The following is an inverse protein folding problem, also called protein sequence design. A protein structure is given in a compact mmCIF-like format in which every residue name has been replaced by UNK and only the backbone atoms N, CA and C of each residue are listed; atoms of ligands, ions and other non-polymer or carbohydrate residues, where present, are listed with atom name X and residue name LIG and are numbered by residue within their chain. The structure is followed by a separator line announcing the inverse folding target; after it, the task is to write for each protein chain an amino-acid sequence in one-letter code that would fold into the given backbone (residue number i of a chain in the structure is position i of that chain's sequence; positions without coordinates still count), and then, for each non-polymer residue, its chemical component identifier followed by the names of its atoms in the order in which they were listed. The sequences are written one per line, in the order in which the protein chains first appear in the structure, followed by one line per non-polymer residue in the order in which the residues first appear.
data_IF_846847217681
#
_entry.id   IF_846847217681
#
_cell.length_a   1.000
_cell.length_b   1.000
_cell.length_c   1.000
_cell.angle_alpha   90.00
_cell.angle_beta   90.00
_cell.angle_gamma   90.00
#
_symmetry.space_group_name_H-M   'P 1'
#
loop_
_entity.id
_entity.type
_entity.pdbx_description
1 polymer ?
#
# COMPACT_ATOMS: atom_id res chain seq x y z
N UNK A 1 25.23 -55.18 -33.88
CA UNK A 1 24.60 -55.24 -32.74
C UNK A 1 24.70 -53.84 -32.16
N UNK A 2 23.62 -53.30 -32.59
CA UNK A 2 23.42 -51.48 -32.07
C UNK A 2 23.56 -51.85 -30.52
N UNK A 3 24.29 -50.96 -29.82
CA UNK A 3 23.89 -50.92 -28.06
C UNK A 3 23.05 -49.65 -27.77
N UNK A 4 21.78 -49.11 -27.18
CA UNK A 4 21.82 -48.38 -26.94
C UNK A 4 21.34 -48.12 -25.56
N UNK A 5 22.53 -46.90 -25.11
CA UNK A 5 22.52 -46.78 -23.60
C UNK A 5 21.29 -45.52 -23.61
N UNK A 6 20.52 -46.06 -22.82
CA UNK A 6 19.50 -45.37 -22.15
C UNK A 6 19.78 -44.65 -21.03
N UNK A 7 20.44 -42.84 -21.08
CA UNK A 7 20.55 -42.43 -19.89
C UNK A 7 19.22 -42.12 -19.10
N UNK A 8 19.16 -42.69 -18.08
CA UNK A 8 17.77 -41.91 -17.12
C UNK A 8 18.05 -40.53 -16.75
N UNK A 9 17.70 -39.57 -17.20
CA UNK A 9 17.79 -38.08 -16.47
C UNK A 9 16.93 -38.16 -15.29
N UNK A 10 17.56 -38.78 -14.28
CA UNK A 10 16.81 -38.49 -13.03
C UNK A 10 16.76 -36.92 -12.78
N UNK A 11 15.54 -35.93 -13.04
CA UNK A 11 14.71 -35.27 -12.75
C UNK A 11 14.42 -34.95 -11.44
N UNK A 12 15.74 -34.46 -10.58
CA UNK A 12 15.44 -33.71 -9.74
C UNK A 12 14.74 -33.21 -9.16
N UNK A 13 13.54 -33.44 -8.50
CA UNK A 13 12.24 -32.29 -8.50
C UNK A 13 12.58 -31.54 -7.35
N UNK A 14 13.75 -30.36 -7.16
CA UNK A 14 13.59 -29.49 -5.85
C UNK A 14 12.06 -29.51 -5.38
N UNK A 15 12.16 -29.83 -4.29
CA UNK A 15 11.06 -28.99 -3.58
C UNK A 15 11.06 -28.13 -3.17
N UNK A 16 10.39 -27.16 -3.49
CA UNK A 16 10.27 -25.84 -2.86
C UNK A 16 10.27 -25.60 -1.46
N UNK A 17 11.00 -25.79 -1.17
CA UNK A 17 10.62 -25.34 0.30
C UNK A 17 9.91 -24.14 0.74
N UNK A 18 8.65 -23.79 0.68
CA UNK A 18 7.95 -22.50 0.89
C UNK A 18 8.31 -22.07 2.12
N UNK A 19 9.21 -21.35 2.20
CA UNK A 19 9.80 -20.76 3.62
C UNK A 19 8.59 -19.80 4.01
N UNK A 20 8.43 -20.71 5.26
CA UNK A 20 7.14 -20.28 6.32
C UNK A 20 7.39 -19.07 6.84
N UNK A 21 6.38 -18.07 6.40
CA UNK A 21 6.25 -17.00 6.97
C UNK A 21 5.85 -16.94 8.04
N UNK A 22 6.09 -16.07 8.85
CA UNK A 22 5.93 -15.95 10.09
C UNK A 22 4.59 -15.88 10.85
N UNK A 23 3.39 -15.97 9.89
CA UNK A 23 2.39 -15.33 9.98
C UNK A 23 1.07 -16.78 9.84
N UNK A 24 2.01 -18.53 9.90
CA UNK A 24 1.51 -20.05 10.09
C UNK A 24 0.29 -19.98 11.13
N UNK A 25 0.09 -19.18 11.78
CA UNK A 25 -0.89 -18.84 12.89
C UNK A 25 -2.34 -18.21 12.50
N UNK A 26 -2.02 -17.15 11.73
CA UNK A 26 -2.81 -16.71 11.15
C UNK A 26 -3.52 -16.25 9.44
N UNK A 27 -3.21 -17.66 8.87
CA UNK A 27 -3.87 -17.51 7.40
C UNK A 27 -3.57 -16.37 6.65
N UNK A 28 -2.72 -15.15 7.08
CA UNK A 28 -2.14 -14.16 6.21
C UNK A 28 -0.94 -14.61 5.08
N UNK A 29 -1.60 -14.20 3.89
CA UNK A 29 -0.33 -14.50 3.03
C UNK A 29 0.37 -13.03 2.34
N UNK A 30 1.19 -13.13 2.33
CA UNK A 30 2.25 -11.90 2.29
C UNK A 30 3.48 -12.41 1.00
N UNK A 31 3.57 -11.86 0.04
CA UNK A 31 4.51 -11.95 -1.12
C UNK A 31 5.97 -12.48 -0.55
N UNK A 32 6.45 -12.70 -1.41
CA UNK A 32 7.69 -13.90 -0.93
C UNK A 32 9.15 -13.13 -0.86
N UNK A 33 8.87 -11.41 -1.37
CA UNK A 33 9.78 -10.23 -0.81
C UNK A 33 11.41 -10.45 -1.92
N UNK A 34 11.15 -11.56 -3.18
CA UNK A 34 12.24 -11.91 -3.97
C UNK A 34 11.82 -10.90 -4.97
N UNK A 35 11.46 -9.75 -5.40
CA UNK A 35 11.43 -8.38 -5.97
C UNK A 35 10.09 -7.77 -5.48
N UNK A 36 10.39 -6.34 -5.90
CA UNK A 36 9.50 -5.28 -5.39
C UNK A 36 7.84 -5.62 -5.95
N UNK A 37 7.47 -6.84 -6.22
CA UNK A 37 5.97 -7.06 -7.10
C UNK A 37 5.22 -7.28 -5.81
N UNK A 38 3.97 -6.68 -6.07
CA UNK A 38 2.84 -6.98 -4.86
C UNK A 38 3.37 -6.67 -3.28
N UNK A 39 4.39 -5.80 -3.12
CA UNK A 39 4.99 -4.81 -2.32
C UNK A 39 3.88 -3.26 -2.36
N UNK A 40 3.72 -2.36 -1.36
CA UNK A 40 2.72 -1.43 -1.53
C UNK A 40 3.59 -0.11 -1.66
N UNK A 41 3.21 0.63 -2.84
CA UNK A 41 4.48 1.97 -3.15
C UNK A 41 5.21 2.75 -1.95
N UNK A 42 4.53 2.88 -0.89
CA UNK A 42 4.90 3.32 0.47
C UNK A 42 4.51 2.79 1.74
N UNK A 43 5.22 3.14 2.68
CA UNK A 43 4.71 1.90 4.28
C UNK A 43 4.89 3.51 5.07
N UNK A 44 4.13 3.74 5.92
CA UNK A 44 4.70 4.98 7.16
C UNK A 44 5.53 3.81 8.30
N UNK A 45 6.45 5.20 8.83
CA UNK A 45 7.31 4.42 9.20
C UNK A 45 6.95 5.51 10.58
N UNK A 46 7.46 4.82 11.74
CA UNK A 46 7.14 5.00 13.51
C UNK A 46 8.70 5.31 14.05
N UNK A 47 8.52 6.50 15.14
CA UNK A 47 9.72 6.31 15.83
C UNK A 47 9.09 5.71 17.12
N UNK A 48 9.92 4.60 17.97
CA UNK A 48 9.53 4.07 19.13
C UNK A 48 10.57 3.35 19.80
N UNK A 49 10.52 3.27 20.75
CA UNK A 49 11.92 2.44 21.49
C UNK A 49 12.35 0.91 20.90
N UNK A 50 13.29 0.88 20.56
CA UNK A 50 13.89 -0.44 20.42
C UNK A 50 14.42 -1.54 21.60
N UNK A 51 14.27 -2.76 21.51
CA UNK A 51 14.33 -3.50 22.55
C UNK A 51 16.00 -3.01 23.89
N UNK A 52 16.82 -2.06 22.76
CA UNK A 52 17.89 -1.26 24.33
C UNK A 52 17.36 -0.38 24.96
N UNK A 53 16.00 0.50 24.37
CA UNK A 53 15.38 1.60 24.89
C UNK A 53 15.55 2.84 24.08
N UNK A 54 16.26 2.72 22.84
CA UNK A 54 17.04 4.00 22.35
C UNK A 54 15.80 4.39 21.59
N UNK A 55 15.58 5.67 21.24
CA UNK A 55 14.53 5.72 19.87
C UNK A 55 15.18 5.07 18.71
N UNK A 56 14.40 4.41 17.84
CA UNK A 56 14.41 4.08 16.73
C UNK A 56 13.20 4.19 15.30
N UNK A 57 13.97 4.84 14.25
CA UNK A 57 12.77 4.56 12.97
C UNK A 57 12.81 3.32 13.09
N UNK A 58 11.37 2.91 12.17
CA UNK A 58 10.87 1.62 12.59
C UNK A 58 10.12 1.93 10.71
N UNK A 59 10.38 1.59 9.40
CA UNK A 59 10.19 1.69 8.41
C UNK A 59 10.03 0.10 7.85
N UNK A 60 9.46 -0.51 8.69
CA UNK A 60 8.78 -1.77 8.21
C UNK A 60 7.48 -2.29 8.38
N UNK A 61 7.08 -3.46 6.92
CA UNK A 61 5.49 -3.51 7.22
C UNK A 61 5.51 -4.65 7.78
N UNK A 62 6.15 -5.33 7.91
CA UNK A 62 6.41 -6.90 8.86
C UNK A 62 6.60 -6.61 10.24
N UNK A 63 6.48 -7.92 11.23
CA UNK A 63 6.57 -7.84 12.85
C UNK A 63 8.24 -8.34 12.81
N UNK A 64 7.94 -10.08 12.46
CA UNK A 64 9.20 -10.39 12.52
C UNK A 64 10.00 -10.64 11.21
N UNK A 65 11.28 -10.94 11.67
CA UNK A 65 12.33 -11.11 10.21
C UNK A 65 11.68 -12.44 10.02
N UNK A 66 12.13 -12.60 8.69
CA UNK A 66 12.20 -13.63 7.55
C UNK A 66 13.41 -13.70 6.93
N UNK A 67 13.61 -14.74 6.42
CA UNK A 67 14.84 -14.63 5.16
C UNK A 67 14.22 -14.73 3.93
N UNK A 68 14.93 -14.21 2.98
CA UNK A 68 14.33 -13.90 1.68
C UNK A 68 15.86 -14.92 1.24
N UNK A 69 15.73 -15.34 0.15
CA UNK A 69 16.52 -15.75 -1.36
C UNK A 69 17.31 -15.18 -2.04
N UNK A 70 17.56 -14.59 -2.61
CA UNK A 70 17.51 -13.78 -3.57
C UNK A 70 18.72 -14.50 -4.38
N UNK A 71 18.58 -14.08 -5.91
CA UNK A 71 19.57 -14.74 -6.77
C UNK A 71 20.84 -13.66 -6.90
N UNK A 72 21.75 -13.66 -6.91
CA UNK A 72 23.24 -12.71 -6.60
C UNK A 72 23.72 -12.70 -7.89
N UNK A 73 23.75 -12.12 -8.83
CA UNK A 73 23.95 -12.66 -10.33
C UNK A 73 25.55 -12.28 -10.43
N UNK A 74 26.23 -11.32 -9.42
CA UNK A 74 27.86 -11.20 -9.13
C UNK A 74 28.55 -13.09 -8.60
N UNK A 75 28.28 -13.54 -7.07
CA UNK A 75 28.11 -14.64 -6.87
C UNK A 75 27.75 -16.39 -7.73
N UNK A 76 26.57 -15.88 -8.68
CA UNK A 76 25.69 -16.94 -9.32
C UNK A 76 25.24 -17.86 -8.59
N UNK A 77 24.48 -17.18 -7.91
CA UNK A 77 24.06 -18.54 -6.49
C UNK A 77 22.65 -17.67 -5.63
N UNK A 78 22.06 -18.34 -5.15
CA UNK A 78 20.64 -17.77 -3.87
C UNK A 78 21.83 -17.36 -2.66
N UNK A 79 21.37 -16.24 -2.30
CA UNK A 79 21.87 -15.91 -1.04
C UNK A 79 20.33 -15.73 -0.54
N UNK A 80 20.64 -15.95 0.55
CA UNK A 80 19.49 -16.06 1.89
C UNK A 80 19.93 -14.35 2.93
N UNK A 81 19.13 -13.55 2.57
CA UNK A 81 19.20 -12.03 3.34
C UNK A 81 17.90 -12.45 4.20
N UNK A 82 18.22 -11.49 5.57
CA UNK A 82 16.75 -10.93 6.18
C UNK A 82 16.35 -10.00 5.21
N UNK A 83 14.65 -9.78 5.35
CA UNK A 83 13.82 -9.17 5.04
C UNK A 83 13.85 -7.69 5.30
N UNK A 84 14.60 -7.46 6.40
CA UNK A 84 14.78 -6.12 6.78
C UNK A 84 16.56 -5.64 7.02
N UNK A 85 16.93 -4.61 6.82
CA UNK A 85 18.40 -4.09 7.15
C UNK A 85 18.32 -2.98 7.97
N UNK A 86 19.35 -2.58 9.06
CA UNK A 86 19.55 -1.92 10.25
C UNK A 86 20.85 -0.92 9.62
N UNK A 87 20.40 0.17 9.67
CA UNK A 87 21.46 1.47 9.35
C UNK A 87 21.13 2.58 10.44
N UNK A 88 21.70 3.65 10.03
CA UNK A 88 21.53 5.06 10.58
C UNK A 88 21.27 5.90 9.85
N UNK A 89 20.76 7.32 10.14
CA UNK A 89 20.77 8.50 9.59
C UNK A 89 21.45 9.28 10.41
N UNK A 90 21.95 10.20 9.61
CA UNK A 90 23.28 11.20 9.89
C UNK A 90 23.17 12.32 9.08
N UNK A 91 22.67 13.58 9.61
CA UNK A 91 23.03 14.82 9.03
C UNK A 91 22.32 14.62 7.49
N UNK A 92 20.80 14.16 7.60
CA UNK A 92 19.96 14.06 6.63
C UNK A 92 19.70 13.00 5.96
N UNK A 93 20.96 11.98 5.73
CA UNK A 93 21.15 11.23 5.00
C UNK A 93 21.39 9.51 5.54
N UNK A 94 20.72 8.85 5.16
CA UNK A 94 20.19 7.62 5.42
C UNK A 94 21.27 6.08 4.76
N UNK A 95 21.98 5.51 5.82
CA UNK A 95 22.63 4.42 5.30
C UNK A 95 22.85 3.17 5.58
N UNK A 96 23.25 2.34 4.79
CA UNK A 96 23.44 0.86 5.59
C UNK A 96 24.65 0.68 4.91
N UNK A 97 25.64 0.05 6.05
CA UNK A 97 27.34 -0.56 5.61
C UNK A 97 27.73 0.69 4.14
N UNK A 98 27.56 1.61 4.28
CA UNK A 98 28.05 2.79 3.38
C UNK A 98 27.20 3.23 2.46
N UNK A 99 26.18 2.55 2.03
CA UNK A 99 25.31 2.78 0.82
C UNK A 99 23.93 3.23 1.30
N UNK A 100 23.74 4.52 0.54
CA UNK A 100 22.74 5.53 0.42
C UNK A 100 21.55 4.94 0.41
N UNK A 101 20.11 4.95 1.14
CA UNK A 101 19.01 4.16 1.24
C UNK A 101 18.24 5.36 1.68
N UNK A 102 18.37 6.39 1.38
CA UNK A 102 17.27 7.73 1.73
C UNK A 102 17.44 8.90 2.49
N UNK A 103 16.79 9.31 2.83
CA UNK A 103 16.70 10.81 3.53
C UNK A 103 15.80 11.15 4.59
N UNK A 104 16.43 11.09 6.35
CA UNK A 104 15.88 11.91 7.05
C UNK A 104 15.98 12.98 7.97
N UNK A 105 15.50 14.13 7.90
CA UNK A 105 15.78 14.93 8.88
C UNK A 105 16.45 14.85 10.44
N UNK A 106 16.02 13.68 11.06
CA UNK A 106 16.86 13.40 12.23
C UNK A 106 17.71 12.45 12.21
N UNK A 107 19.06 12.85 13.42
CA UNK A 107 19.79 11.64 13.22
C UNK A 107 19.40 10.39 14.12
N UNK A 108 19.33 9.54 13.74
CA UNK A 108 18.50 8.37 14.36
C UNK A 108 18.88 6.77 13.71
N UNK A 109 18.96 5.82 14.61
CA UNK A 109 19.28 4.46 14.22
C UNK A 109 17.73 3.94 13.23
N UNK A 110 17.75 3.60 12.45
CA UNK A 110 16.37 2.69 11.55
C UNK A 110 16.42 1.13 11.11
N UNK A 111 15.30 0.59 11.01
CA UNK A 111 15.09 -0.61 10.40
C UNK A 111 13.94 -0.34 9.43
N UNK A 112 14.86 -1.18 7.87
CA UNK A 112 14.11 -0.81 7.17
C UNK A 112 13.64 -1.87 6.24
N UNK A 113 12.71 -2.12 5.49
CA UNK A 113 12.23 -3.04 4.81
C UNK A 113 12.92 -3.32 3.22
N UNK A 114 13.87 -4.19 2.76
CA UNK A 114 14.70 -4.53 2.14
C UNK A 114 14.04 -3.76 0.51
N UNK A 115 13.37 -3.74 0.36
CA UNK A 115 13.36 -3.16 -1.06
C UNK A 115 12.74 -1.32 -1.04
N UNK A 116 12.47 -1.07 -0.21
CA UNK A 116 12.33 0.47 0.74
C UNK A 116 13.17 1.37 0.91
N UNK A 117 13.35 3.08 0.88
CA UNK A 117 14.03 3.83 0.76
C UNK A 117 13.33 4.80 1.48
N UNK A 118 13.98 5.21 2.37
CA UNK A 118 13.61 6.39 3.74
C UNK A 118 13.49 7.83 2.79
N UNK A 119 12.30 8.51 3.24
CA UNK A 119 12.09 9.63 2.68
C UNK A 119 10.75 10.71 4.15
N UNK A 120 10.32 11.67 3.34
CA UNK A 120 9.50 12.38 3.79
C UNK A 120 8.41 12.42 3.35
N UNK A 121 7.37 12.16 3.52
CA UNK A 121 5.50 12.29 2.90
C UNK A 121 5.43 13.96 2.40
N UNK A 122 4.53 14.08 1.92
CA UNK A 122 4.34 15.32 1.63
C UNK A 122 3.94 16.09 2.74
N UNK A 123 3.69 15.63 3.70
CA UNK A 123 2.98 16.15 5.23
C UNK A 123 4.14 16.16 5.99
N UNK A 124 5.39 15.80 5.48
CA UNK A 124 6.46 15.86 6.48
C UNK A 124 6.81 15.24 7.67
N UNK A 125 6.25 13.17 7.55
CA UNK A 125 6.45 12.77 8.41
C UNK A 125 7.06 11.35 7.47
N UNK A 126 7.48 10.78 8.36
CA UNK A 126 8.31 9.69 8.10
C UNK A 126 7.64 8.30 7.12
N UNK A 127 8.12 8.39 5.79
CA UNK A 127 7.99 7.26 5.01
C UNK A 127 8.97 6.62 4.28
N UNK A 128 8.75 4.94 4.14
CA UNK A 128 9.82 4.47 3.16
C UNK A 128 8.75 3.86 1.66
N UNK A 129 9.14 4.33 0.83
CA UNK A 129 8.89 4.59 -0.60
C UNK A 129 9.74 3.16 -1.02
N UNK A 130 8.79 2.67 -2.09
CA UNK A 130 9.58 1.51 -2.54
C UNK A 130 10.09 1.76 -3.91
N UNK A 131 11.60 1.53 -3.40
CA UNK A 131 13.08 1.60 -4.22
C UNK A 131 12.74 2.48 -6.35
N UNK A 132 11.12 1.57 -6.24
CA UNK A 132 11.06 1.82 -7.41
C UNK A 132 10.05 3.05 -7.56
N UNK A 133 9.16 3.34 -6.50
CA UNK A 133 8.61 4.06 -6.26
C UNK A 133 8.77 5.51 -6.98
N UNK A 134 8.37 6.65 -7.83
CA UNK A 134 9.05 7.94 -7.92
C UNK A 134 7.94 8.83 -7.39
N UNK A 135 6.44 8.95 -6.77
CA UNK A 135 5.80 9.32 -6.45
C UNK A 135 5.64 9.84 -5.13
N UNK A 136 5.36 10.95 -4.81
CA UNK A 136 5.40 11.43 -2.92
C UNK A 136 4.30 10.94 -2.44
N UNK A 137 3.90 10.83 -1.44
CA UNK A 137 2.72 10.32 -0.67
C UNK A 137 2.27 10.96 0.51
N UNK A 138 1.36 11.29 0.74
CA UNK A 138 0.84 11.83 2.42
C UNK A 138 1.11 10.67 3.42
N UNK A 139 1.59 11.03 4.79
CA UNK A 139 1.32 9.66 5.42
C UNK A 139 0.31 9.28 5.58
N UNK A 140 -0.89 9.55 5.67
CA UNK A 140 -2.12 8.55 5.89
C UNK A 140 -2.47 8.16 4.41
N UNK A 141 -1.88 8.47 3.21
CA UNK A 141 -2.08 7.44 1.96
C UNK A 141 -1.02 6.18 2.71
N UNK A 142 -0.17 6.66 2.85
CA UNK A 142 1.09 5.83 3.39
C UNK A 142 0.36 4.38 4.00
N UNK A 143 -0.41 5.08 5.12
CA UNK A 143 -0.82 4.16 6.10
C UNK A 143 -2.48 3.47 5.32
N UNK A 144 -2.95 4.01 4.48
CA UNK A 144 -3.79 3.64 3.62
C UNK A 144 -3.65 2.67 2.87
N UNK A 145 -2.57 2.21 1.97
CA UNK A 145 -1.72 1.54 1.33
C UNK A 145 -1.24 0.70 2.24
N UNK A 146 -0.43 0.97 3.22
CA UNK A 146 -0.24 -0.66 3.81
C UNK A 146 -1.77 -1.08 4.50
N UNK A 147 -2.86 -0.50 4.89
CA UNK A 147 -3.75 -0.94 5.25
C UNK A 147 -4.22 -1.96 4.45
N UNK A 148 -4.37 -1.49 3.08
CA UNK A 148 -4.87 -2.36 1.76
C UNK A 148 -4.33 -3.65 1.53
N UNK A 149 -2.80 -3.80 1.52
CA UNK A 149 -1.83 -4.41 1.57
C UNK A 149 -2.08 -5.50 2.74
N UNK A 150 -2.59 -5.29 4.35
CA UNK A 150 -3.15 -5.88 5.22
C UNK A 150 -4.16 -6.88 4.83
N UNK A 151 -4.75 -6.20 3.73
CA UNK A 151 -6.44 -6.67 3.82
C UNK A 151 -6.15 -8.05 2.97
N UNK A 152 -5.21 -7.05 1.48
CA UNK A 152 -5.46 -8.40 0.25
C UNK A 152 -4.47 -9.15 0.86
N UNK A 153 -3.80 -9.33 1.85
CA UNK A 153 -2.60 -10.52 2.34
C UNK A 153 -3.45 -11.14 3.23
N UNK A 154 -4.76 -10.75 3.75
CA UNK A 154 -5.94 -11.81 4.73
C UNK A 154 -5.19 -11.82 5.94
N UNK A 155 -4.89 -10.35 6.16
CA UNK A 155 -4.59 -10.35 8.02
C UNK A 155 -6.12 -10.67 8.60
N UNK A 156 -6.36 -11.10 9.76
CA UNK A 156 -7.53 -11.14 10.16
C UNK A 156 -7.71 -10.37 10.71
N UNK A 157 -9.28 -9.37 11.04
CA UNK A 157 -9.98 -8.87 11.54
C UNK A 157 -9.51 -7.77 12.77
N UNK A 158 -8.99 -9.57 13.92
CA UNK A 158 -8.91 -9.84 15.19
C UNK A 158 -7.69 -9.18 15.31
N UNK A 159 -6.72 -9.06 14.15
CA UNK A 159 -5.15 -8.77 14.43
C UNK A 159 -5.02 -7.49 13.62
N UNK A 160 -5.76 -7.11 12.32
CA UNK A 160 -5.21 -5.85 11.85
C UNK A 160 -4.83 -4.61 12.28
N UNK A 161 -5.90 -4.00 13.49
CA UNK A 161 -5.56 -3.16 14.50
C UNK A 161 -3.89 -3.38 15.13
N UNK A 162 -4.08 -3.99 15.69
CA UNK A 162 -2.64 -4.20 16.72
C UNK A 162 -1.21 -4.46 15.48
N UNK A 163 -1.70 -4.71 14.39
CA UNK A 163 -0.52 -5.25 13.34
C UNK A 163 -0.26 -3.97 12.55
N UNK A 164 -1.41 -2.82 12.64
CA UNK A 164 -0.99 -1.41 12.17
C UNK A 164 -0.50 -0.44 12.94
N UNK A 165 -1.04 -0.87 14.35
CA UNK A 165 -0.66 0.16 15.27
C UNK A 165 1.04 0.21 15.23
N UNK A 166 1.44 -0.49 15.30
CA UNK A 166 3.01 -1.06 15.07
C UNK A 166 3.78 0.01 14.04
N UNK A 167 2.70 0.47 13.15
CA UNK A 167 3.22 0.98 11.29
C UNK A 167 3.08 2.57 11.55
N UNK A 168 2.30 3.03 12.07
CA UNK A 168 1.27 4.39 12.11
C UNK A 168 1.69 4.79 13.72
N UNK A 169 1.69 6.60 13.32
CA UNK A 169 2.05 7.37 14.27
C UNK A 169 0.69 7.65 14.99
N UNK A 170 0.44 7.22 16.10
CA UNK A 170 -0.76 7.22 17.17
C UNK A 170 -1.80 6.14 16.04
N UNK A 171 -1.48 5.13 15.62
CA UNK A 171 -2.33 3.95 15.66
C UNK A 171 -3.56 4.44 14.39
N UNK A 172 -4.29 3.02 14.65
CA UNK A 172 -5.16 2.67 13.84
C UNK A 172 -6.39 4.02 13.83
N UNK A 173 -6.47 4.39 15.13
CA UNK A 173 -7.20 5.66 15.59
C UNK A 173 -6.88 7.08 14.93
N UNK A 174 -5.86 7.33 14.91
CA UNK A 174 -5.21 8.19 14.55
C UNK A 174 -5.16 8.23 12.92
N UNK A 175 -4.97 7.19 12.11
CA UNK A 175 -5.25 7.18 10.70
C UNK A 175 -6.64 7.00 10.86
N UNK A 176 -7.47 6.46 11.21
CA UNK A 176 -8.80 6.96 10.92
C UNK A 176 -9.69 8.10 10.95
N UNK A 177 -9.20 8.94 11.87
CA UNK A 177 -9.50 10.41 12.07
C UNK A 177 -8.45 11.20 10.97
N UNK A 178 -7.44 11.12 10.34
CA UNK A 178 -6.92 11.84 9.60
C UNK A 178 -7.27 11.57 8.31
N UNK A 179 -7.70 9.89 7.87
CA UNK A 179 -8.36 9.75 6.70
C UNK A 179 -9.52 10.10 6.05
N UNK A 180 -10.76 10.55 7.74
CA UNK A 180 -11.80 10.99 7.51
C UNK A 180 -11.51 12.98 6.86
N UNK A 181 -10.53 13.23 7.72
CA UNK A 181 -9.82 14.39 7.71
C UNK A 181 -9.30 14.93 6.24
N UNK A 182 -8.43 13.68 5.51
CA UNK A 182 -7.78 13.89 4.28
C UNK A 182 -9.16 14.07 3.36
N UNK A 183 -10.05 12.73 3.42
CA UNK A 183 -11.22 12.82 2.73
C UNK A 183 -12.00 14.09 2.52
N UNK A 184 -11.98 14.98 3.65
CA UNK A 184 -12.81 16.29 3.62
C UNK A 184 -12.14 17.45 2.94
N UNK A 185 -10.53 17.32 3.37
CA UNK A 185 -9.43 18.26 2.79
C UNK A 185 -9.64 18.02 1.15
N UNK A 186 -9.61 16.35 0.56
CA UNK A 186 -9.53 16.45 -0.71
C UNK A 186 -11.20 17.31 -1.83
N UNK A 187 -12.21 17.11 -0.41
CA UNK A 187 -13.21 17.86 -0.35
C UNK A 187 -13.39 19.47 -0.52
N UNK A 188 -12.18 20.46 -0.51
CA UNK A 188 -12.08 21.23 0.00
C UNK A 188 -11.19 21.98 -1.54
N UNK A 189 -11.12 21.50 -2.27
CA UNK A 189 -10.97 21.91 -3.58
C UNK A 189 -11.40 22.16 -4.44
N UNK A 190 -13.17 21.44 -4.31
CA UNK A 190 -13.83 22.22 -4.91
C UNK A 190 -14.34 23.52 -4.58
N UNK A 191 -14.17 24.65 -5.11
CA UNK A 191 -15.04 26.00 -5.24
C UNK A 191 -16.24 25.53 -4.90
N UNK A 192 -16.81 26.10 -4.17
CA UNK A 192 -18.70 25.65 -4.47
C UNK A 192 -19.30 26.20 -5.60
N UNK A 193 -19.50 24.93 -6.58
CA UNK A 193 -20.11 25.41 -7.80
C UNK A 193 -21.10 25.47 -7.13
N UNK A 194 -21.99 26.83 -7.31
CA UNK A 194 -23.13 27.19 -6.73
C UNK A 194 -24.73 26.49 -7.67
N UNK A 195 -24.67 26.37 -9.14
CA UNK A 195 -24.79 25.21 -9.48
C UNK A 195 -24.10 24.07 -10.33
N UNK A 196 -24.86 22.67 -10.10
CA UNK A 196 -24.70 21.66 -10.99
C UNK A 196 -25.30 21.77 -12.33
N UNK A 197 -24.42 21.07 -13.30
CA UNK A 197 -25.22 21.16 -14.46
C UNK A 197 -26.72 20.35 -14.48
N UNK A 198 -27.52 20.20 -14.98
CA UNK A 198 -28.67 19.59 -14.75
C UNK A 198 -28.49 18.21 -15.48
N UNK A 199 -27.83 16.66 -14.97
CA UNK A 199 -27.81 16.02 -15.43
C UNK A 199 -28.77 15.00 -15.72
N UNK A 200 -29.11 14.40 -16.95
CA UNK A 200 -30.92 13.44 -16.75
C UNK A 200 -30.33 12.20 -17.00
N UNK A 201 -29.11 11.36 -17.43
CA UNK A 201 -28.47 10.37 -17.50
C UNK A 201 -26.85 10.42 -16.73
N UNK A 202 -26.94 9.29 -16.18
CA UNK A 202 -25.28 8.90 -15.74
C UNK A 202 -25.01 7.23 -15.80
N UNK A 203 -23.55 6.98 -16.51
CA UNK A 203 -23.68 5.59 -16.09
C UNK A 203 -22.13 5.86 -16.28
N UNK A 204 -21.53 4.92 -15.54
CA UNK A 204 -19.86 4.23 -15.45
C UNK A 204 -20.27 2.73 -15.49
N UNK A 205 -19.31 2.31 -16.05
CA UNK A 205 -18.53 0.74 -15.55
C UNK A 205 -18.42 0.56 -14.31
N UNK A 206 -18.64 -0.64 -13.74
CA UNK A 206 -18.21 -0.67 -12.80
C UNK A 206 -16.88 -1.60 -12.83
N UNK A 207 -16.50 -2.39 -13.69
CA UNK A 207 -15.22 -2.72 -14.10
C UNK A 207 -14.02 -2.83 -15.05
N UNK A 208 -14.55 -0.87 -15.40
CA UNK A 208 -13.43 -0.21 -16.28
C UNK A 208 -13.78 1.22 -15.55
N UNK A 209 -12.95 1.81 -15.23
CA UNK A 209 -12.29 3.09 -14.36
C UNK A 209 -12.23 4.06 -15.48
N UNK A 210 -12.36 4.20 -16.98
CA UNK A 210 -12.36 5.23 -17.45
C UNK A 210 -13.67 4.83 -18.24
N UNK A 211 -14.89 3.87 -18.25
CA UNK A 211 -15.75 4.23 -18.74
C UNK A 211 -17.60 4.91 -18.47
N UNK A 212 -17.10 5.98 -18.43
CA UNK A 212 -18.28 7.10 -17.91
C UNK A 212 -19.31 7.82 -18.93
N UNK A 213 -20.16 8.12 -18.68
CA UNK A 213 -21.15 8.83 -19.42
C UNK A 213 -22.01 9.67 -18.60
N UNK A 214 -22.21 10.94 -19.07
CA UNK A 214 -23.04 11.91 -18.78
C UNK A 214 -24.02 12.70 -19.50
N UNK A 215 -25.29 11.82 -20.03
CA UNK A 215 -26.33 12.34 -20.77
C UNK A 215 -25.73 12.24 -22.16
N UNK A 216 -25.55 10.52 -21.93
CA UNK A 216 -25.37 9.46 -23.04
C UNK A 216 -23.18 10.35 -23.89
N UNK A 217 -22.66 11.23 -23.35
CA UNK A 217 -21.53 11.61 -23.67
C UNK A 217 -20.54 10.83 -22.83
N UNK A 218 -19.86 10.56 -23.03
CA UNK A 218 -18.06 9.93 -22.86
C UNK A 218 -17.52 11.03 -21.88
N UNK A 219 -17.53 11.25 -20.39
CA UNK A 219 -17.34 11.72 -19.27
C UNK A 219 -15.34 10.92 -18.64
N UNK A 220 -14.10 12.15 -18.56
CA UNK A 220 -13.40 11.61 -18.25
C UNK A 220 -13.76 11.35 -16.71
N UNK A 221 -12.57 10.22 -15.98
CA UNK A 221 -13.21 10.00 -14.64
C UNK A 221 -12.72 11.64 -13.78
N UNK A 222 -12.09 12.07 -14.20
CA UNK A 222 -10.89 13.37 -13.28
C UNK A 222 -12.28 14.68 -13.68
N UNK A 223 -12.98 14.42 -14.35
CA UNK A 223 -14.26 15.43 -14.68
C UNK A 223 -15.69 15.04 -13.94
N UNK A 224 -15.73 14.43 -13.91
CA UNK A 224 -17.14 13.68 -12.90
C UNK A 224 -17.35 14.57 -12.09
N UNK A 225 -16.42 14.89 -11.06
CA UNK A 225 -16.78 15.70 -10.42
C UNK A 225 -17.16 17.64 -10.61
N UNK A 226 -17.40 17.46 -12.27
CA UNK A 226 -17.88 18.62 -12.57
C UNK A 226 -19.40 18.69 -13.05
N UNK A 227 -20.07 17.29 -12.81
CA UNK A 227 -21.39 17.12 -13.26
C UNK A 227 -22.02 16.30 -11.89
N UNK A 228 -21.34 15.35 -11.34
CA UNK A 228 -22.16 14.87 -10.32
C UNK A 228 -21.54 15.44 -8.95
N UNK A 229 -22.52 15.56 -7.31
CA UNK A 229 -21.88 15.63 -6.22
C UNK A 229 -21.52 14.52 -5.74
N UNK A 230 -20.17 14.62 -5.15
CA UNK A 230 -19.88 13.47 -4.15
C UNK A 230 -20.66 12.91 -2.90
N UNK A 231 -20.38 11.78 -2.64
CA UNK A 231 -21.44 11.18 -2.16
C UNK A 231 -20.63 9.94 -1.06
N UNK A 232 -20.93 10.06 0.35
CA UNK A 232 -20.14 9.04 1.37
C UNK A 232 -20.61 8.45 1.23
N UNK A 233 -20.24 7.19 1.39
CA UNK A 233 -19.90 6.05 1.32
C UNK A 233 -21.30 5.34 2.73
N UNK A 234 -21.05 5.88 3.64
CA UNK A 234 -22.52 5.91 4.76
C UNK A 234 -23.70 6.63 4.09
N UNK A 235 -23.56 7.37 3.13
CA UNK A 235 -25.12 8.23 1.97
C UNK A 235 -25.45 7.13 1.64
N UNK A 236 -24.95 6.38 0.74
CA UNK A 236 -24.91 5.10 -0.07
C UNK A 236 -24.96 4.22 0.60
N UNK A 237 -24.81 3.21 1.56
CA UNK A 237 -25.10 2.35 2.56
C UNK A 237 -26.49 2.28 2.91
N UNK A 238 -26.72 4.35 3.17
CA UNK A 238 -28.32 4.27 3.85
C UNK A 238 -29.08 4.07 2.69
N UNK A 239 -29.01 4.40 1.30
CA UNK A 239 -29.78 4.50 0.39
C UNK A 239 -29.76 3.28 -0.60
N UNK A 240 -29.39 2.18 0.61
CA UNK A 240 -29.13 0.90 -0.35
C UNK A 240 -28.05 0.71 -1.32
N UNK A 241 -27.68 1.24 -1.72
CA UNK A 241 -26.60 1.36 -2.46
C UNK A 241 -24.83 1.20 -2.20
N UNK A 242 -24.11 1.46 -2.70
CA UNK A 242 -22.79 0.79 -2.79
C UNK A 242 -21.53 2.00 -3.10
N UNK A 243 -20.43 1.98 -3.00
CA UNK A 243 -18.97 3.24 -3.12
C UNK A 243 -18.07 2.22 -3.59
N UNK A 244 -17.90 2.04 -5.18
CA UNK A 244 -16.49 1.78 -5.60
C UNK A 244 -15.53 2.82 -5.62
N UNK A 245 -13.92 2.72 -5.86
CA UNK A 245 -12.60 2.94 -5.90
C UNK A 245 -13.88 4.58 -6.18
N UNK A 246 -14.23 5.14 -7.49
CA UNK A 246 -14.18 6.14 -8.38
C UNK A 246 -15.69 6.99 -7.58
N UNK A 247 -16.76 5.60 -7.45
CA UNK A 247 -18.01 6.72 -7.61
C UNK A 247 -18.91 5.77 -6.84
N UNK A 248 -19.92 6.35 -5.64
CA UNK A 248 -21.54 5.69 -5.55
C UNK A 248 -22.61 5.18 -6.31
N UNK A 249 -23.04 4.02 -6.19
CA UNK A 249 -24.19 3.33 -7.34
C UNK A 249 -25.17 2.87 -6.27
N UNK A 250 -26.33 2.89 -6.89
CA UNK A 250 -27.09 3.08 -6.41
C UNK A 250 -27.83 1.07 -6.64
N UNK A 251 -29.05 0.81 -5.67
CA UNK A 251 -29.23 -0.97 -5.96
C UNK A 251 -29.35 -0.84 -7.39
N UNK A 252 -29.17 -0.33 -8.35
CA UNK A 252 -29.68 -0.59 -9.82
C UNK A 252 -28.19 -0.35 -10.72
N UNK A 253 -27.47 -0.25 -10.27
CA UNK A 253 -25.79 0.29 -10.32
C UNK A 253 -25.67 1.58 -11.73
N UNK A 254 -26.80 2.63 -10.97
CA UNK A 254 -26.18 3.90 -11.35
C UNK A 254 -25.52 4.89 -10.53
N UNK A 255 -24.81 5.57 -11.34
CA UNK A 255 -24.37 6.62 -10.11
C UNK A 255 -24.87 7.63 -9.14
N UNK A 256 -25.34 7.43 -7.86
CA UNK A 256 -25.86 7.75 -7.33
C UNK A 256 -26.22 9.17 -7.22
N UNK A 257 -25.15 10.21 -7.61
CA UNK A 257 -24.92 11.54 -7.40
C UNK A 257 -26.05 12.39 -8.28
N UNK A 258 -26.54 11.73 -9.29
CA UNK A 258 -27.25 12.51 -9.97
C UNK A 258 -28.89 12.48 -9.32
N UNK A 259 -29.13 11.38 -8.39
CA UNK A 259 -30.41 11.69 -7.34
C UNK A 259 -30.24 12.69 -6.16
N UNK A 260 -29.21 13.59 -6.45
CA UNK A 260 -29.02 14.46 -4.85
C UNK A 260 -28.61 15.80 -5.80
N UNK A 261 -29.28 15.97 -6.89
CA UNK A 261 -29.12 16.93 -8.22
C UNK A 261 -31.02 17.43 -7.63
#
# INVERSE_FOLDING_TARGET
MKRILSILLLASCAHANAEISAYQGTAAFFPDEKSTHNLPEAIPCVTRPAATGQPMLFCTWLTSTRYVDIWDAQRQQNVRITNKVNGMCQRGNCRIQGADVGNWKEDTPFQLSIWYRIGSSTDGKPVAYRTDATRQVSYVEAGSLLMKFYLDAGVPDNELVSTFDKRYIGGWAAWNQTKGEAASAAKSSSTPQSEWPEVKTAWCNPRMDDDCYIDNKKVPVAELGKWLPDISESNADQLGGHCEIILCFDKDDQPMGYLLQ
#
